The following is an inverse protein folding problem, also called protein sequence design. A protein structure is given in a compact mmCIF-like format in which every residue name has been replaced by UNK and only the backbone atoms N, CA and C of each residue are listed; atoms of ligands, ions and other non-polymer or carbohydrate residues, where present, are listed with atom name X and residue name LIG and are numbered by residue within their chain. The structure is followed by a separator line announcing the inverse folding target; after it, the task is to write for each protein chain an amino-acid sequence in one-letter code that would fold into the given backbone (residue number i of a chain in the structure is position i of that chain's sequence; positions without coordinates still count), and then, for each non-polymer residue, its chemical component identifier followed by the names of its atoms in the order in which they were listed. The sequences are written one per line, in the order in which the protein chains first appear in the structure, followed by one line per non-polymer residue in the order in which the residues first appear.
data_IF_579392726395
#
_entry.id   IF_579392726395
#
_cell.length_a   1.000
_cell.length_b   1.000
_cell.length_c   1.000
_cell.angle_alpha   90.00
_cell.angle_beta   90.00
_cell.angle_gamma   90.00
#
_symmetry.space_group_name_H-M   'P 1'
#
loop_
_entity.id
_entity.type
_entity.pdbx_description
1 polymer ?
#
# COMPACT_ATOMS: atom_id res chain seq x y z
N UNK A 1 28.49 -10.54 -23.38
CA UNK A 1 28.16 -9.93 -22.92
C UNK A 1 26.51 -10.09 -22.23
N UNK A 2 27.05 -11.77 -21.24
CA UNK A 2 25.95 -12.31 -20.93
C UNK A 2 26.08 -13.18 -19.38
N UNK A 3 26.18 -12.15 -18.65
CA UNK A 3 25.97 -12.46 -17.24
C UNK A 3 25.53 -11.46 -16.31
N UNK A 4 24.62 -10.52 -16.91
CA UNK A 4 23.53 -9.56 -16.46
C UNK A 4 22.11 -10.13 -16.02
N UNK A 5 21.85 -10.94 -17.07
CA UNK A 5 20.32 -11.48 -17.49
C UNK A 5 19.48 -12.36 -16.29
N UNK A 6 20.76 -13.38 -16.41
CA UNK A 6 20.68 -14.68 -15.14
C UNK A 6 19.97 -13.88 -13.60
N UNK A 7 21.54 -13.12 -13.38
CA UNK A 7 21.54 -12.55 -12.23
C UNK A 7 19.99 -11.59 -12.00
N UNK A 8 19.31 -10.82 -12.89
CA UNK A 8 18.37 -9.99 -12.95
C UNK A 8 16.49 -10.99 -13.21
N UNK A 9 16.58 -11.67 -13.36
CA UNK A 9 16.05 -13.21 -13.53
C UNK A 9 15.49 -13.72 -11.70
N UNK A 10 16.94 -13.74 -11.41
CA UNK A 10 16.57 -14.18 -9.88
C UNK A 10 16.38 -12.81 -8.92
N UNK A 11 16.58 -12.33 -9.29
CA UNK A 11 15.97 -11.06 -8.41
C UNK A 11 14.63 -10.57 -8.68
N UNK A 12 13.69 -10.48 -10.06
CA UNK A 12 12.57 -10.37 -10.46
C UNK A 12 12.22 -9.72 -9.19
N UNK A 13 11.31 -8.61 -9.45
CA UNK A 13 10.57 -8.32 -7.97
C UNK A 13 8.85 -8.11 -8.66
N UNK A 14 8.60 -9.47 -8.72
CA UNK A 14 6.85 -9.51 -9.21
C UNK A 14 6.21 -8.79 -8.93
N UNK A 15 5.56 -8.46 -7.50
CA UNK A 15 4.89 -7.61 -7.19
C UNK A 15 5.62 -5.77 -7.24
N UNK A 16 6.42 -5.64 -7.62
CA UNK A 16 6.98 -4.21 -8.10
C UNK A 16 6.61 -3.65 -9.46
N UNK A 17 6.68 -4.88 -10.34
CA UNK A 17 6.70 -5.07 -11.60
C UNK A 17 4.74 -4.71 -11.81
N UNK A 18 3.95 -6.00 -10.62
CA UNK A 18 2.66 -5.92 -11.64
C UNK A 18 2.40 -4.03 -10.98
N UNK A 19 2.48 -3.36 -9.13
CA UNK A 19 2.15 -2.67 -8.88
C UNK A 19 2.44 -1.28 -10.01
N UNK A 20 3.72 -1.36 -10.39
CA UNK A 20 3.79 -0.43 -11.36
C UNK A 20 2.51 -0.25 -13.05
N UNK A 21 2.64 -1.40 -13.29
CA UNK A 21 1.68 -1.66 -14.24
C UNK A 21 0.27 -1.85 -14.01
N UNK A 22 -0.36 -1.66 -12.79
CA UNK A 22 -1.89 -1.65 -12.66
C UNK A 22 -2.05 -0.17 -12.68
N UNK A 23 -1.27 0.53 -12.76
CA UNK A 23 -1.68 2.27 -12.85
C UNK A 23 -2.47 2.60 -14.17
N UNK A 24 -2.11 1.46 -15.20
CA UNK A 24 -2.41 1.77 -16.16
C UNK A 24 -3.81 0.55 -16.85
N UNK A 25 -4.74 1.45 -17.16
CA UNK A 25 -5.85 0.72 -17.44
C UNK A 25 -5.36 -0.21 -18.65
N UNK A 26 -4.99 0.34 -19.76
CA UNK A 26 -4.73 -0.64 -20.37
C UNK A 26 -3.83 -2.33 -20.25
N UNK A 27 -3.17 -2.04 -18.98
CA UNK A 27 -2.15 -2.80 -18.67
C UNK A 27 -2.96 -3.92 -16.95
N UNK A 28 -3.79 -3.46 -16.66
CA UNK A 28 -4.80 -3.79 -15.56
C UNK A 28 -5.28 -5.26 -15.48
N UNK A 29 -5.70 -5.55 -16.77
CA UNK A 29 -5.96 -6.70 -17.24
C UNK A 29 -4.81 -8.01 -17.36
N UNK A 30 -3.76 -7.86 -17.76
CA UNK A 30 -2.68 -8.42 -17.79
C UNK A 30 -1.94 -8.35 -16.51
N UNK A 31 -2.15 -7.69 -15.65
CA UNK A 31 -1.54 -7.56 -13.85
C UNK A 31 -2.26 -8.69 -13.38
N UNK A 32 -4.13 -8.34 -13.23
CA UNK A 32 -4.78 -9.33 -13.08
C UNK A 32 -4.45 -11.06 -12.71
N UNK A 33 -4.21 -10.96 -14.34
CA UNK A 33 -3.86 -12.36 -14.43
C UNK A 33 -2.81 -13.26 -13.34
N UNK A 34 -1.45 -11.99 -13.48
CA UNK A 34 -0.48 -12.66 -13.51
C UNK A 34 -0.43 -12.51 -11.61
N UNK A 35 -1.26 -11.69 -10.87
CA UNK A 35 -1.62 -12.00 -9.75
C UNK A 35 -1.85 -12.90 -9.06
N UNK A 36 -3.11 -13.12 -10.33
CA UNK A 36 -3.91 -14.92 -9.93
C UNK A 36 -2.95 -15.83 -10.19
N UNK A 37 -1.95 -15.89 -11.07
CA UNK A 37 -0.61 -17.11 -11.41
C UNK A 37 0.66 -16.85 -10.67
N UNK A 38 0.79 -16.08 -9.38
CA UNK A 38 1.66 -15.56 -8.58
C UNK A 38 2.49 -16.54 -8.62
N UNK A 39 2.21 -17.73 -8.29
CA UNK A 39 3.37 -19.07 -8.35
C UNK A 39 3.73 -19.13 -9.55
N UNK A 40 3.55 -18.91 -10.82
CA UNK A 40 4.80 -19.00 -11.92
C UNK A 40 5.86 -18.68 -11.33
N UNK A 41 6.85 -19.35 -12.17
CA UNK A 41 8.26 -18.69 -12.53
C UNK A 41 8.44 -17.33 -12.80
N UNK A 42 9.55 -16.32 -12.21
CA UNK A 42 9.61 -14.93 -12.23
C UNK A 42 9.99 -14.47 -14.09
N UNK A 43 10.99 -15.76 -14.47
CA UNK A 43 11.22 -15.62 -15.73
C UNK A 43 9.80 -15.85 -16.63
N UNK A 44 9.24 -16.61 -16.19
CA UNK A 44 7.66 -16.41 -16.94
C UNK A 44 7.04 -14.95 -17.08
N UNK A 45 6.59 -14.75 -15.51
CA UNK A 45 5.99 -13.39 -15.43
C UNK A 45 6.63 -12.30 -16.42
N UNK A 46 8.26 -12.15 -16.53
CA UNK A 46 8.66 -11.69 -16.99
C UNK A 46 8.14 -11.30 -18.67
N UNK A 47 8.87 -12.66 -19.35
CA UNK A 47 8.58 -13.19 -20.74
C UNK A 47 6.92 -12.51 -20.92
N UNK A 48 5.95 -12.83 -20.15
CA UNK A 48 4.75 -12.25 -20.37
C UNK A 48 4.61 -10.60 -20.39
N UNK A 49 5.09 -10.43 -19.67
CA UNK A 49 4.67 -8.74 -20.08
C UNK A 49 5.44 -8.00 -20.95
N UNK A 50 6.35 -8.93 -21.15
CA UNK A 50 7.22 -8.53 -22.63
C UNK A 50 7.09 -8.56 -23.20
N UNK A 51 6.29 -9.58 -23.98
CA UNK A 51 5.71 -10.17 -25.11
C UNK A 51 4.03 -9.40 -25.01
N UNK A 52 3.31 -9.28 -23.78
CA UNK A 52 2.11 -8.86 -24.36
C UNK A 52 1.61 -7.47 -24.50
N UNK A 53 2.57 -6.43 -23.56
CA UNK A 53 2.34 -5.06 -23.18
C UNK A 53 3.68 -4.48 -24.48
N UNK A 54 2.99 -3.76 -25.70
CA UNK A 54 3.74 -2.62 -25.74
C UNK A 54 3.90 -1.91 -25.52
N UNK A 55 5.51 -1.36 -26.34
CA UNK A 55 6.60 -0.22 -25.52
C UNK A 55 5.39 1.27 -26.08
N UNK A 56 5.99 1.65 -24.40
CA UNK A 56 5.03 3.15 -24.46
C UNK A 56 5.82 3.96 -23.19
N UNK A 57 5.68 5.36 -23.46
CA UNK A 57 6.35 5.73 -22.71
C UNK A 57 4.91 5.93 -21.27
N UNK A 58 5.77 4.99 -20.34
CA UNK A 58 4.59 5.12 -19.20
C UNK A 58 5.39 5.81 -17.67
N UNK A 59 4.39 6.74 -17.22
CA UNK A 59 5.04 7.36 -15.91
C UNK A 59 3.74 7.52 -15.13
N UNK A 60 3.51 7.11 -13.91
CA UNK A 60 2.61 7.31 -12.83
C UNK A 60 3.47 7.43 -11.67
N UNK A 61 2.35 8.19 -10.72
CA UNK A 61 2.99 8.41 -9.39
C UNK A 61 2.50 7.49 -8.86
N UNK A 62 3.60 7.21 -7.93
CA UNK A 62 2.74 5.96 -6.72
C UNK A 62 1.63 6.78 -5.57
N UNK A 63 0.71 6.01 -6.25
CA UNK A 63 -0.11 5.90 -5.18
C UNK A 63 -0.11 6.02 -3.72
N UNK A 64 0.05 6.91 -2.83
CA UNK A 64 0.40 6.82 -0.92
C UNK A 64 -1.17 6.55 -0.86
N UNK A 65 -1.22 6.14 0.28
CA UNK A 65 -2.51 6.15 1.13
C UNK A 65 -2.54 7.83 1.47
N UNK A 66 -3.46 8.67 1.72
CA UNK A 66 -3.57 9.14 2.46
C UNK A 66 -3.21 9.16 4.04
N UNK A 67 -2.96 9.21 4.88
CA UNK A 67 -2.91 9.02 6.19
C UNK A 67 -4.31 10.06 6.74
N UNK A 68 -5.18 9.15 7.45
CA UNK A 68 -6.71 9.67 7.87
C UNK A 68 -5.99 10.34 9.76
N UNK A 69 -5.91 11.86 9.64
CA UNK A 69 -6.08 12.04 10.85
C UNK A 69 -6.52 11.36 11.53
N UNK A 70 -6.47 11.63 12.84
CA UNK A 70 -7.31 11.13 14.38
C UNK A 70 -7.88 9.78 14.18
N UNK A 71 -7.45 8.81 12.76
CA UNK A 71 -8.31 7.73 12.87
C UNK A 71 -7.50 6.23 14.13
N UNK A 72 -6.22 6.97 14.26
CA UNK A 72 -5.50 6.11 15.75
C UNK A 72 -5.75 6.31 16.65
N UNK A 73 -6.38 7.54 17.42
CA UNK A 73 -6.87 7.82 18.32
C UNK A 73 -8.28 7.05 18.74
N UNK A 74 -9.38 7.41 17.41
CA UNK A 74 -10.75 6.55 17.83
C UNK A 74 -10.46 5.26 18.00
N UNK A 75 -9.47 4.55 17.50
CA UNK A 75 -9.52 2.74 17.49
C UNK A 75 -8.86 2.61 19.10
N UNK A 76 -7.91 3.24 19.06
CA UNK A 76 -7.29 3.61 20.74
C UNK A 76 -8.57 3.54 21.85
N UNK A 77 -9.25 4.85 21.89
CA UNK A 77 -10.58 4.31 22.33
C UNK A 77 -11.59 3.61 22.51
N UNK A 78 -11.83 3.47 21.53
CA UNK A 78 -12.91 2.60 21.24
C UNK A 78 -12.98 1.33 21.10
N UNK A 79 -11.00 0.94 20.55
CA UNK A 79 -10.99 -0.72 20.60
C UNK A 79 -11.63 -1.01 18.99
N UNK A 80 -11.58 -0.05 18.29
CA UNK A 80 -12.71 -0.29 16.61
C UNK A 80 -11.64 -0.65 15.95
N UNK A 81 -12.07 -1.94 14.78
CA UNK A 81 -11.76 -2.20 12.96
C UNK A 81 -11.61 -1.07 12.52
N UNK A 82 -10.69 -0.68 11.72
CA UNK A 82 -10.54 0.23 10.72
C UNK A 82 -11.58 0.52 9.62
N UNK A 83 -12.25 0.35 9.43
CA UNK A 83 -13.72 0.37 8.99
C UNK A 83 -14.67 1.21 10.14
N UNK A 84 -14.94 0.47 11.37
CA UNK A 84 -15.57 1.08 12.19
C UNK A 84 -14.99 2.40 12.60
N UNK A 85 -13.58 2.42 12.80
CA UNK A 85 -13.34 3.69 13.10
C UNK A 85 -13.54 5.32 12.49
N UNK A 86 -13.48 4.61 10.84
CA UNK A 86 -13.50 5.61 10.04
C UNK A 86 -15.09 5.99 10.09
N UNK A 87 -16.02 5.13 10.24
CA UNK A 87 -17.64 5.30 10.45
C UNK A 87 -17.76 6.73 11.44
N UNK A 88 -16.94 6.20 13.20
CA UNK A 88 -16.98 6.65 14.27
C UNK A 88 -16.45 8.16 13.84
N UNK A 89 -15.68 8.52 13.20
CA UNK A 89 -15.20 9.72 12.26
C UNK A 89 -16.06 10.30 11.87
N UNK A 90 -16.55 10.40 11.31
CA UNK A 90 -17.57 10.71 10.65
C UNK A 90 -19.05 11.42 11.28
N UNK A 91 -19.10 10.30 12.36
CA UNK A 91 -20.14 10.69 13.16
C UNK A 91 -19.51 11.84 14.52
N UNK A 92 -18.20 11.52 14.81
CA UNK A 92 -17.55 12.55 15.92
C UNK A 92 -17.38 13.95 15.26
N UNK A 93 -17.70 14.86 16.66
CA UNK A 93 -17.69 16.19 16.32
C UNK A 93 -16.03 16.50 16.72
N UNK A 94 -15.83 17.61 15.89
CA UNK A 94 -14.10 18.32 16.50
C UNK A 94 -13.92 17.99 17.99
N UNK A 95 -14.56 18.80 18.53
CA UNK A 95 -14.16 18.75 20.37
C UNK A 95 -14.50 17.75 20.89
N UNK A 96 -15.20 16.53 20.77
CA UNK A 96 -15.43 15.50 21.10
C UNK A 96 -13.76 14.61 20.39
N UNK A 97 -13.58 14.61 19.58
CA UNK A 97 -11.98 14.13 18.90
C UNK A 97 -10.61 14.90 19.94
N UNK A 98 -11.20 16.31 19.99
CA UNK A 98 -9.75 16.59 21.25
C UNK A 98 -10.27 16.27 22.65
N UNK A 99 -11.44 15.83 22.80
CA UNK A 99 -11.60 15.50 24.60
C UNK A 99 -10.98 14.27 24.10
N UNK A 100 -11.43 12.77 23.19
CA UNK A 100 -10.47 11.76 23.06
C UNK A 100 -9.14 12.04 23.27
N UNK A 101 -8.32 12.74 22.72
CA UNK A 101 -7.03 12.68 22.68
C UNK A 101 -7.03 13.24 23.74
N UNK A 102 -7.23 13.93 24.43
CA UNK A 102 -7.04 14.22 25.96
C UNK A 102 -6.76 13.57 26.73
N UNK A 103 -7.94 12.12 26.99
CA UNK A 103 -7.95 11.37 27.67
C UNK A 103 -6.53 10.05 27.55
N UNK A 104 -6.47 10.09 25.82
CA UNK A 104 -5.17 9.04 25.82
C UNK A 104 -3.76 9.89 25.65
N UNK A 105 -3.81 11.18 25.99
CA UNK A 105 -2.72 11.87 26.23
C UNK A 105 -2.54 11.94 27.85
N UNK A 106 -3.49 11.57 28.35
CA UNK A 106 -3.61 12.20 30.08
C UNK A 106 -2.90 11.25 31.23
N UNK A 107 -2.17 9.86 30.46
CA UNK A 107 -1.41 9.01 30.62
C UNK A 107 0.46 9.09 31.10
N UNK A 108 1.12 9.44 31.99
CA UNK A 108 2.23 9.70 32.44
C UNK A 108 2.97 8.18 32.87
N UNK A 109 4.09 7.59 32.05
CA UNK A 109 5.35 7.03 32.51
C UNK A 109 5.53 5.19 31.50
N UNK A 110 4.49 5.27 30.47
CA UNK A 110 5.20 3.92 29.56
C UNK A 110 4.80 4.66 28.45
N UNK A 111 5.70 4.33 26.74
CA UNK A 111 5.36 4.40 25.65
C UNK A 111 5.52 5.64 24.66
N UNK A 112 6.95 6.06 24.85
CA UNK A 112 7.67 6.56 24.14
C UNK A 112 7.71 6.04 22.85
N UNK A 113 6.74 5.98 21.98
CA UNK A 113 7.45 5.71 20.85
C UNK A 113 7.24 6.46 19.51
N UNK A 114 8.41 7.07 19.70
CA UNK A 114 9.10 7.92 18.81
C UNK A 114 8.76 7.78 17.09
N UNK A 115 8.20 8.54 16.66
CA UNK A 115 7.62 8.30 15.39
C UNK A 115 7.92 9.61 14.43
N UNK A 116 8.65 10.13 13.74
CA UNK A 116 8.83 10.57 12.57
C UNK A 116 8.21 11.60 12.09
N UNK A 117 8.34 12.84 12.16
CA UNK A 117 8.34 13.85 11.01
C UNK A 117 8.31 13.79 9.35
#
# INVERSE_FOLDING_TARGET
MMGGDEFWEKRYPAFIVNKALSAFSECVLFVNEMNRLHHLDKRLQFQFFLNSIRPKKRFSKWLRSSKIKNLEYVKEYYGYSNEKAKQALDILDDEQIEHIKSIINRGGRHGGVRMDS
#
